data_IF_394083725164
#
_entry.id   IF_394083725164
#
_cell.length_a   1.000
_cell.length_b   1.000
_cell.length_c   1.000
_cell.angle_alpha   90.00
_cell.angle_beta   90.00
_cell.angle_gamma   90.00
#
_symmetry.space_group_name_H-M   'P 1'
#
loop_
_entity.id
_entity.type
_entity.pdbx_description
1 polymer ?
#
# COMPACT_ATOMS: atom_id res chain seq x y z
N UNK A 1 6.98 -6.74 36.66
CA UNK A 1 6.03 -7.96 36.49
C UNK A 1 5.29 -7.54 34.60
N UNK A 2 5.83 -9.31 34.41
CA UNK A 2 5.11 -9.13 32.72
C UNK A 2 3.57 -9.61 33.02
N UNK A 3 2.78 -8.85 32.29
CA UNK A 3 1.02 -8.86 31.96
C UNK A 3 0.94 -9.59 30.42
N UNK A 4 0.30 -10.70 30.84
CA UNK A 4 0.17 -11.68 29.56
C UNK A 4 -1.65 -11.68 29.28
N UNK A 5 -2.56 -11.31 28.05
CA UNK A 5 -3.85 -11.15 27.99
C UNK A 5 -3.68 -12.51 26.99
N UNK A 6 -4.74 -13.13 27.09
CA UNK A 6 -5.90 -14.26 26.64
C UNK A 6 -6.70 -13.67 25.14
N UNK A 7 -6.03 -14.01 23.71
CA UNK A 7 -7.17 -12.91 22.70
C UNK A 7 -7.57 -14.39 21.89
N UNK A 8 -9.27 -14.05 21.51
CA UNK A 8 -9.32 -15.52 20.66
C UNK A 8 -10.11 -14.59 19.27
N UNK A 9 -9.71 -13.54 19.03
CA UNK A 9 -9.32 -13.19 17.47
C UNK A 9 -8.89 -11.59 16.99
N UNK A 10 -8.08 -11.45 16.30
CA UNK A 10 -7.02 -10.90 15.39
C UNK A 10 -7.28 -8.83 16.38
N UNK A 11 -8.76 -8.70 16.21
CA UNK A 11 -9.21 -7.73 17.24
C UNK A 11 -9.05 -7.12 18.34
N UNK A 12 -8.83 -8.68 19.06
CA UNK A 12 -8.64 -8.26 20.36
C UNK A 12 -7.25 -8.35 20.42
N UNK A 13 -6.05 -8.92 20.04
CA UNK A 13 -4.88 -8.79 20.08
C UNK A 13 -4.71 -8.02 20.17
N UNK A 14 -5.10 -6.84 18.83
CA UNK A 14 -5.02 -5.58 18.68
C UNK A 14 -5.34 -4.40 19.71
N UNK A 15 -6.26 -4.74 20.17
CA UNK A 15 -7.02 -4.30 21.89
C UNK A 15 -5.83 -4.39 23.08
N UNK A 16 -5.68 -5.35 23.31
CA UNK A 16 -4.90 -5.49 24.09
C UNK A 16 -3.44 -4.71 24.00
N UNK A 17 -2.88 -5.07 23.09
CA UNK A 17 -1.46 -3.89 23.07
C UNK A 17 -1.82 -2.99 22.90
N UNK A 18 -2.79 -2.08 22.73
CA UNK A 18 -3.64 -0.85 22.81
C UNK A 18 -4.21 -0.05 23.92
N UNK A 19 -4.27 -0.71 24.58
CA UNK A 19 -4.88 -0.34 26.34
C UNK A 19 -4.01 0.38 26.44
N UNK A 20 -4.62 1.28 27.22
CA UNK A 20 -4.17 2.92 27.82
C UNK A 20 -2.88 3.39 27.04
N UNK A 21 -2.60 3.06 26.03
CA UNK A 21 -0.94 3.31 25.67
C UNK A 21 0.08 2.67 26.34
N UNK A 22 -0.07 2.35 27.08
CA UNK A 22 0.55 0.77 27.47
C UNK A 22 0.30 -0.85 27.02
N UNK A 23 -0.89 -1.23 26.63
CA UNK A 23 -0.76 -2.53 26.31
C UNK A 23 -0.56 -3.31 27.41
N UNK A 24 -0.54 -5.04 27.18
CA UNK A 24 0.33 -5.90 27.52
C UNK A 24 1.51 -6.21 27.13
N UNK A 25 2.33 -7.00 28.09
CA UNK A 25 3.55 -7.21 27.57
C UNK A 25 3.67 -8.95 26.80
N UNK A 26 2.43 -9.11 26.54
CA UNK A 26 2.41 -10.31 25.74
C UNK A 26 0.65 -10.78 25.36
N UNK A 27 0.45 -11.24 23.97
CA UNK A 27 -0.85 -12.12 23.85
C UNK A 27 -0.47 -13.13 23.82
N UNK A 28 -1.42 -14.47 24.70
CA UNK A 28 -1.81 -15.46 23.59
C UNK A 28 -2.86 -15.74 23.06
N UNK A 29 -2.69 -15.99 21.61
CA UNK A 29 -3.40 -15.94 20.60
C UNK A 29 -4.24 -16.99 20.42
N UNK A 30 -5.13 -17.73 20.66
CA UNK A 30 -5.18 -19.35 20.30
C UNK A 30 -6.53 -19.33 19.21
N UNK A 31 -6.17 -19.25 17.76
CA UNK A 31 -6.52 -19.35 16.44
C UNK A 31 -6.28 -20.61 15.90
N UNK A 32 -7.79 -21.51 15.29
CA UNK A 32 -7.30 -22.91 14.12
C UNK A 32 -7.60 -22.28 12.67
N UNK A 33 -7.02 -20.53 12.54
CA UNK A 33 -6.81 -20.28 11.33
C UNK A 33 -6.02 -19.48 11.02
N UNK A 34 -4.80 -19.69 9.89
CA UNK A 34 -3.86 -19.22 9.27
C UNK A 34 -3.72 -18.01 9.28
N UNK A 35 -4.97 -17.55 8.43
CA UNK A 35 -5.32 -15.98 8.12
C UNK A 35 -5.31 -15.31 9.48
N UNK A 36 -6.17 -15.54 10.40
CA UNK A 36 -6.36 -14.91 11.71
C UNK A 36 -4.59 -14.42 12.20
N UNK A 37 -3.92 -15.93 12.15
CA UNK A 37 -2.35 -15.11 12.56
C UNK A 37 -1.52 -14.59 12.12
N UNK A 38 -1.92 -14.15 10.40
CA UNK A 38 -2.04 -13.17 9.54
C UNK A 38 -2.21 -11.89 10.08
N UNK A 39 -3.36 -12.29 9.76
CA UNK A 39 -3.84 -11.07 10.35
C UNK A 39 -3.26 -10.15 12.24
N UNK A 40 -3.42 -10.59 12.95
CA UNK A 40 -2.63 -10.42 14.07
C UNK A 40 -1.00 -10.11 13.98
N UNK A 41 -0.45 -10.46 12.82
CA UNK A 41 1.00 -10.36 12.75
C UNK A 41 1.12 -9.17 12.27
N UNK A 42 0.03 -8.60 11.19
CA UNK A 42 -0.09 -7.39 10.66
C UNK A 42 -0.73 -5.99 11.90
N UNK A 43 -1.61 -6.52 12.94
CA UNK A 43 -2.01 -5.30 14.11
C UNK A 43 -0.55 -5.13 15.04
N UNK A 44 0.59 -6.18 14.88
CA UNK A 44 1.72 -6.11 15.85
C UNK A 44 2.44 -5.31 15.34
N UNK A 45 2.05 -4.75 13.70
CA UNK A 45 3.35 -4.49 12.63
C UNK A 45 4.55 -5.40 12.73
N UNK A 46 4.18 -6.47 12.38
CA UNK A 46 5.59 -7.67 12.58
C UNK A 46 5.35 -8.18 11.56
N UNK A 47 4.89 -7.83 10.35
CA UNK A 47 4.67 -8.54 9.19
C UNK A 47 5.45 -7.30 7.99
N UNK A 48 6.62 -8.25 7.64
CA UNK A 48 7.39 -7.54 6.87
C UNK A 48 6.82 -7.54 4.83
N UNK A 49 6.87 -6.93 4.58
CA UNK A 49 6.49 -7.32 2.63
C UNK A 49 8.20 -6.95 2.83
N UNK A 50 8.37 -8.09 1.44
CA UNK A 50 9.54 -8.16 0.70
C UNK A 50 9.33 -6.89 -0.48
N UNK A 51 9.93 -5.77 -0.01
CA UNK A 51 10.56 -4.61 -0.74
C UNK A 51 11.58 -4.27 -1.88
N UNK A 52 11.30 -4.37 -3.16
CA UNK A 52 12.01 -4.69 -4.37
C UNK A 52 12.30 -3.18 -5.24
N UNK A 53 13.73 -2.75 -5.32
CA UNK A 53 14.18 -1.80 -6.55
C UNK A 53 13.52 -2.43 -7.95
N UNK A 54 12.39 -1.59 -8.23
CA UNK A 54 11.62 -1.38 -9.93
C UNK A 54 12.63 -0.34 -10.65
N UNK A 55 13.14 -0.57 -11.34
CA UNK A 55 13.65 0.07 -12.51
C UNK A 55 12.51 0.79 -13.59
N UNK A 56 12.18 1.78 -13.74
CA UNK A 56 11.35 2.21 -15.00
C UNK A 56 11.52 2.01 -16.17
N UNK A 57 10.71 1.99 -16.77
CA UNK A 57 11.02 1.33 -18.13
C UNK A 57 10.39 2.48 -18.95
N UNK A 58 8.80 2.86 -19.05
CA UNK A 58 8.09 3.84 -19.70
C UNK A 58 7.72 4.73 -18.59
N UNK A 59 7.47 5.88 -19.20
CA UNK A 59 6.67 7.27 -18.82
C UNK A 59 5.34 7.42 -19.83
N UNK A 60 4.46 7.78 -20.11
CA UNK A 60 3.37 7.88 -21.07
C UNK A 60 2.37 8.48 -20.40
N UNK A 61 1.76 9.98 -21.00
CA UNK A 61 0.56 10.85 -20.71
C UNK A 61 -0.30 9.62 -21.23
N UNK A 62 -1.40 9.70 -20.97
CA UNK A 62 -2.67 8.78 -20.69
C UNK A 62 -4.19 9.48 -21.15
N UNK A 63 -3.72 11.06 -20.73
CA UNK A 63 -5.03 11.70 -21.16
C UNK A 63 -5.87 12.28 -19.71
N UNK A 64 -6.86 12.58 -19.74
CA UNK A 64 -7.75 12.56 -18.53
C UNK A 64 -8.45 10.79 -17.58
N UNK A 65 -8.66 10.71 -16.26
CA UNK A 65 -9.11 9.62 -15.92
C UNK A 65 -9.50 9.75 -14.44
N UNK A 66 -10.20 8.86 -13.80
CA UNK A 66 -10.84 9.01 -12.70
C UNK A 66 -9.74 8.60 -11.67
N UNK A 67 -8.89 9.34 -10.64
CA UNK A 67 -8.14 8.46 -9.56
C UNK A 67 -8.68 8.75 -7.93
N UNK A 68 -7.86 7.89 -7.25
CA UNK A 68 -8.58 7.14 -5.97
C UNK A 68 -7.93 8.51 -5.13
N UNK A 69 -8.36 9.64 -4.10
CA UNK A 69 -7.37 10.07 -3.05
C UNK A 69 -7.42 8.72 -1.68
N UNK A 70 -7.01 8.64 -0.94
CA UNK A 70 -7.29 8.24 0.48
C UNK A 70 -6.89 8.94 1.23
N UNK A 71 -7.73 9.52 2.38
CA UNK A 71 -7.67 9.88 3.59
C UNK A 71 -7.50 9.07 4.38
N UNK A 72 -6.49 9.10 5.13
CA UNK A 72 -6.54 7.78 6.24
C UNK A 72 -6.78 8.74 7.89
N UNK A 73 -7.52 8.09 8.72
CA UNK A 73 -7.90 8.12 10.17
C UNK A 73 -6.18 8.35 11.33
N UNK A 74 -5.32 8.77 10.16
CA UNK A 74 -3.71 9.09 10.78
C UNK A 74 -3.01 9.00 10.02
N UNK A 75 -2.07 9.81 10.90
CA UNK A 75 -0.64 10.33 10.69
C UNK A 75 0.09 9.60 9.80
N UNK A 76 0.65 9.93 8.78
CA UNK A 76 1.59 9.24 7.66
C UNK A 76 3.11 9.79 7.98
N UNK A 77 3.89 9.11 8.02
CA UNK A 77 5.39 9.63 8.54
C UNK A 77 5.98 10.02 7.29
N UNK A 78 6.92 10.56 6.68
CA UNK A 78 7.51 10.78 5.94
C UNK A 78 8.63 9.00 5.65
N UNK A 79 8.31 8.97 3.89
CA UNK A 79 9.01 7.78 3.86
C UNK A 79 7.43 6.29 3.82
N UNK A 80 6.61 6.80 4.69
CA UNK A 80 5.73 6.07 4.71
C UNK A 80 4.62 6.14 3.27
N UNK A 81 3.55 5.47 3.01
CA UNK A 81 2.94 4.97 2.03
C UNK A 81 1.97 3.44 1.43
N UNK A 82 1.27 3.93 0.73
CA UNK A 82 0.41 2.71 -0.26
C UNK A 82 0.86 2.00 -1.21
N UNK A 83 0.88 0.61 -0.43
CA UNK A 83 1.15 -0.04 -2.11
C UNK A 83 0.18 -0.37 -3.18
N UNK A 84 0.59 0.44 -4.47
CA UNK A 84 -0.09 0.27 -5.72
C UNK A 84 0.12 0.00 -6.92
N UNK A 85 -0.59 -1.01 -7.60
CA UNK A 85 -0.15 -0.93 -8.94
C UNK A 85 -1.49 -1.58 -9.87
N UNK A 86 -1.38 -1.53 -11.01
CA UNK A 86 -2.47 -2.13 -12.25
C UNK A 86 -2.82 -3.80 -12.05
N UNK A 87 -1.33 -4.25 -11.57
CA UNK A 87 -1.47 -5.50 -11.47
C UNK A 87 -1.48 -6.04 -9.83
N UNK A 88 -1.83 -7.18 -9.14
CA UNK A 88 -1.98 -7.53 -8.04
C UNK A 88 -0.32 -8.03 -7.58
N UNK A 89 0.04 -8.84 -8.34
CA UNK A 89 1.76 -8.84 -8.14
C UNK A 89 2.83 -7.98 -8.04
N UNK A 90 2.50 -6.71 -8.61
CA UNK A 90 3.75 -6.06 -8.90
C UNK A 90 2.80 -4.50 -8.11
N UNK A 91 3.30 -4.03 -7.23
CA UNK A 91 2.88 -2.54 -6.49
C UNK A 91 3.79 -1.85 -6.18
N UNK A 92 3.37 -0.53 -6.79
CA UNK A 92 4.67 0.69 -6.49
C UNK A 92 4.22 0.99 -4.95
N UNK A 93 5.34 1.68 -3.99
CA UNK A 93 5.33 2.18 -2.82
C UNK A 93 4.76 3.61 -3.48
N UNK A 94 3.53 4.09 -3.31
CA UNK A 94 3.20 5.71 -3.36
C UNK A 94 3.16 6.37 -2.26
N UNK A 95 4.33 7.09 -1.98
CA UNK A 95 4.55 7.71 -0.44
C UNK A 95 3.14 8.93 -0.47
N UNK A 96 2.56 8.96 0.92
CA UNK A 96 1.91 9.96 1.59
C UNK A 96 2.27 11.39 1.18
N UNK A 97 1.23 12.66 1.09
CA UNK A 97 1.45 13.71 1.17
C UNK A 97 1.85 14.89 2.27
N UNK A 98 2.78 13.96 2.91
CA UNK A 98 3.52 14.79 4.56
C UNK A 98 4.72 15.70 3.89
N UNK A 99 5.22 15.42 2.49
CA UNK A 99 5.81 16.76 1.97
C UNK A 99 4.84 17.49 1.25
N UNK A 100 5.15 18.67 1.24
CA UNK A 100 3.97 19.93 0.66
C UNK A 100 4.62 20.17 -0.20
N UNK A 101 4.00 20.57 -1.18
CA UNK A 101 4.58 21.55 -2.64
C UNK A 101 4.27 22.78 -2.58
N UNK A 102 4.90 23.02 -3.42
CA UNK A 102 4.84 24.82 -4.15
C UNK A 102 3.62 25.74 -4.14
N UNK A 103 2.69 24.51 -4.10
CA UNK A 103 1.29 25.67 -4.13
C UNK A 103 0.11 24.70 -3.17
N UNK A 104 0.29 24.02 -2.30
CA UNK A 104 -0.08 22.65 -1.53
C UNK A 104 1.00 22.75 0.32
N UNK A 105 -0.08 23.21 1.24
CA UNK A 105 0.76 22.38 2.35
C UNK A 105 0.48 21.04 2.19
N UNK A 106 1.07 20.40 3.20
CA UNK A 106 1.47 19.26 3.20
C UNK A 106 0.09 18.47 4.42
N UNK A 107 -0.45 17.22 3.82
CA UNK A 107 -1.63 16.73 4.29
C UNK A 107 -0.85 15.27 4.47
N UNK A 108 -0.38 14.79 5.40
CA UNK A 108 0.14 13.92 5.90
C UNK A 108 -0.85 12.38 6.20
N UNK A 109 -1.99 12.93 6.39
CA UNK A 109 -3.00 11.89 6.78
C UNK A 109 -3.55 10.75 4.88
N UNK A 110 -3.18 11.99 3.94
CA UNK A 110 -3.35 11.64 2.43
C UNK A 110 -2.45 11.17 1.71
N UNK A 111 -2.95 10.02 0.53
CA UNK A 111 -2.17 8.98 -0.18
C UNK A 111 -2.96 9.56 -1.27
N UNK A 112 -2.25 10.16 -2.47
CA UNK A 112 -2.55 10.35 -3.63
C UNK A 112 -2.47 9.60 -4.54
N UNK A 113 -3.47 8.06 -4.45
CA UNK A 113 -3.05 6.70 -4.78
C UNK A 113 -2.94 6.34 -6.53
N UNK A 114 -3.98 6.54 -6.69
CA UNK A 114 -3.69 5.58 -8.37
C UNK A 114 -5.47 5.69 -9.10
N UNK A 115 -5.01 5.30 -10.23
CA UNK A 115 -6.67 4.95 -11.14
C UNK A 115 -7.37 4.10 -10.06
N UNK A 116 -8.79 4.16 -10.49
CA UNK A 116 -9.46 3.51 -10.01
C UNK A 116 -9.38 1.86 -10.11
N UNK A 117 -8.83 1.39 -10.90
CA UNK A 117 -8.61 -0.39 -11.57
C UNK A 117 -7.49 -0.58 -10.22
N UNK A 118 -6.65 0.23 -10.23
CA UNK A 118 -5.27 -0.09 -9.78
C UNK A 118 -5.69 -0.98 -8.13
N UNK A 119 -4.91 -1.98 -7.97
CA UNK A 119 -4.99 -3.00 -6.67
C UNK A 119 -4.12 -2.02 -5.54
N UNK A 120 -4.53 -2.14 -4.63
CA UNK A 120 -4.11 -2.03 -3.33
C UNK A 120 -4.21 -3.15 -2.21
N UNK A 121 -3.07 -3.90 -1.15
CA UNK A 121 -3.11 -4.44 -0.64
C UNK A 121 -4.09 -4.55 0.79
N UNK A 122 -4.79 -5.60 0.98
CA UNK A 122 -5.40 -5.38 1.66
C UNK A 122 -4.59 -6.36 2.89
N UNK A 123 -5.07 -5.98 4.38
CA UNK A 123 -4.24 -5.88 5.68
C UNK A 123 -4.16 -7.62 5.96
N UNK A 124 -5.34 -8.17 5.36
CA UNK A 124 -5.73 -9.58 5.47
C UNK A 124 -4.53 -10.37 4.15
N UNK A 125 -4.25 -10.12 3.47
CA UNK A 125 -3.16 -10.07 2.21
C UNK A 125 -3.74 -10.15 1.13
N UNK A 126 -5.03 -10.29 1.61
CA UNK A 126 -5.82 -10.27 0.18
C UNK A 126 -5.49 -8.63 -0.71
N UNK A 127 -5.70 -8.62 -2.09
CA UNK A 127 -5.91 -7.29 -2.83
C UNK A 127 -6.95 -6.47 -3.51
N UNK A 128 -7.43 -5.19 -2.93
CA UNK A 128 -8.80 -4.64 -3.56
C UNK A 128 -8.38 -3.64 -4.42
N UNK A 129 -9.59 -3.41 -5.15
CA UNK A 129 -9.42 -2.35 -6.70
C UNK A 129 -9.13 -0.94 -5.45
N UNK A 130 -8.93 -0.10 -5.82
CA UNK A 130 -8.92 1.52 -5.09
C UNK A 130 -10.87 1.92 -5.54
N UNK A 131 -11.59 1.68 -6.40
CA UNK A 131 -12.66 1.87 -6.10
C UNK A 131 -13.44 1.11 -5.07
N UNK A 132 -12.82 0.30 -4.77
CA UNK A 132 -13.43 -0.64 -3.73
C UNK A 132 -13.07 -0.19 -2.59
N UNK A 133 -12.03 0.96 -1.86
CA UNK A 133 -12.05 1.49 -0.87
C UNK A 133 -12.82 2.55 -0.68
N UNK A 134 -13.03 2.59 0.60
CA UNK A 134 -14.60 3.03 1.40
C UNK A 134 -14.26 3.92 2.35
N UNK A 135 -14.96 4.65 3.06
CA UNK A 135 -15.28 5.11 4.80
C UNK A 135 -14.93 3.84 5.25
N UNK A 136 -14.14 3.56 6.62
CA UNK A 136 -14.49 2.53 7.58
C UNK A 136 -13.28 1.43 6.83
N UNK A 137 -12.97 1.27 5.41
CA UNK A 137 -12.05 0.23 5.28
C UNK A 137 -10.97 0.26 5.90
N UNK A 138 -10.17 -0.86 5.77
CA UNK A 138 -8.81 -0.77 6.00
C UNK A 138 -7.58 -0.60 5.42
N UNK A 139 -6.72 -0.09 5.36
CA UNK A 139 -5.72 -0.13 4.29
C UNK A 139 -3.92 -0.44 4.55
N UNK A 140 -2.85 -0.91 4.44
CA UNK A 140 -2.00 -0.74 4.38
C UNK A 140 -1.01 0.29 4.53
N UNK A 141 -0.39 0.64 5.10
CA UNK A 141 0.52 1.84 4.93
C UNK A 141 1.92 1.24 5.39
N UNK A 142 2.87 1.24 4.39
CA UNK A 142 3.85 0.89 4.49
C UNK A 142 5.40 1.46 4.38
N UNK A 143 6.73 1.64 4.80
CA UNK A 143 8.16 2.15 4.74
C UNK A 143 8.71 0.91 3.88
N UNK A 144 9.82 1.91 2.98
CA UNK A 144 10.93 1.48 2.12
C UNK A 144 11.51 0.07 2.65
N UNK A 145 11.33 -0.18 3.82
CA UNK A 145 11.92 -1.39 4.53
C UNK A 145 10.63 -2.69 4.67
N UNK A 146 9.71 -2.43 3.93
CA UNK A 146 8.41 -3.27 4.53
C UNK A 146 7.60 -3.42 5.80
N UNK A 147 8.14 -3.02 6.43
CA UNK A 147 7.21 -2.39 7.58
C UNK A 147 6.18 -1.96 7.31
N UNK A 148 5.19 -3.14 7.47
CA UNK A 148 3.62 -2.04 7.80
C UNK A 148 2.87 -2.63 9.02
N UNK A 149 2.14 -1.49 8.76
CA UNK A 149 0.64 -0.90 10.09
C UNK A 149 -0.62 -0.79 8.91
N UNK A 150 -1.28 -1.14 10.24
CA UNK A 150 -2.76 -0.91 9.66
C UNK A 150 -3.24 0.92 9.61
N UNK A 151 -4.04 1.57 8.52
CA UNK A 151 -4.91 2.83 8.82
C UNK A 151 -6.37 2.65 8.49
N UNK A 152 -6.87 3.30 9.37
CA UNK A 152 -9.01 3.30 8.48
C UNK A 152 -8.83 3.82 7.89
N UNK A 153 -9.27 3.77 6.74
CA UNK A 153 -9.80 5.07 5.76
C UNK A 153 -10.84 5.98 6.46
N UNK A 154 -10.63 7.23 6.81
CA UNK A 154 -11.63 8.06 6.61
C UNK A 154 -12.74 8.73 5.76
N UNK A 155 -12.03 8.44 4.40
CA UNK A 155 -12.77 9.06 3.47
C UNK A 155 -11.58 8.39 2.16
N UNK A 156 -12.89 8.03 0.93
CA UNK A 156 -12.17 7.69 -0.22
C UNK A 156 -12.59 8.94 -1.20
N UNK A 157 -11.89 9.58 -2.15
CA UNK A 157 -12.59 10.42 -3.08
C UNK A 157 -11.92 9.97 -4.48
N UNK A 158 -12.78 9.86 -5.68
CA UNK A 158 -12.70 10.14 -6.51
C UNK A 158 -12.83 11.21 -7.74
N UNK A 159 -12.03 11.77 -8.36
CA UNK A 159 -12.11 12.80 -8.98
C UNK A 159 -11.02 12.63 -10.46
N UNK A 160 -11.49 13.72 -11.23
CA UNK A 160 -11.03 12.87 -12.71
C UNK A 160 -9.50 14.54 -13.16
N UNK A 161 -8.82 13.87 -13.02
CA UNK A 161 -7.14 14.55 -13.38
C UNK A 161 -6.42 14.06 -14.92
N UNK A 162 -5.57 14.69 -14.77
CA UNK A 162 -4.75 14.33 -16.26
C UNK A 162 -3.55 12.91 -15.43
N UNK A 163 -3.75 11.66 -16.48
CA UNK A 163 -2.70 10.99 -15.95
C UNK A 163 -1.73 10.41 -16.79
N UNK A 164 -0.59 9.91 -15.91
CA UNK A 164 0.51 8.92 -16.66
C UNK A 164 0.49 7.57 -16.48
N UNK A 165 0.82 6.55 -17.06
CA UNK A 165 1.11 5.51 -17.48
C UNK A 165 2.07 5.55 -16.78
N UNK A 166 2.75 4.38 -15.96
CA UNK A 166 4.14 4.32 -16.01
C UNK A 166 4.20 2.56 -15.46
N UNK A 167 5.63 2.30 -16.34
CA UNK A 167 5.92 0.36 -16.24
C UNK A 167 7.42 0.41 -15.35
N UNK A 168 7.14 -0.17 -15.06
CA UNK A 168 8.76 -0.80 -13.94
C UNK A 168 9.38 -2.33 -14.13
N UNK A 169 10.48 -2.83 -14.00
CA UNK A 169 10.98 -4.11 -13.75
C UNK A 169 11.20 -4.43 -12.41
N UNK A 170 11.08 -5.27 -11.97
CA UNK A 170 11.65 -6.16 -10.85
C UNK A 170 12.28 -7.44 -11.63
N UNK A 171 13.62 -7.85 -12.20
CA UNK A 171 13.65 -9.15 -12.70
C UNK A 171 13.52 -9.30 -14.02
N UNK A 172 12.27 -10.29 -14.23
CA UNK A 172 11.73 -10.44 -15.35
C UNK A 172 10.41 -9.70 -15.04
N UNK A 173 9.74 -9.38 -13.84
CA UNK A 173 8.43 -9.19 -14.06
C UNK A 173 8.52 -7.75 -13.79
N UNK A 174 7.09 -7.43 -15.20
CA UNK A 174 7.17 -6.04 -15.21
C UNK A 174 5.73 -6.07 -14.82
N UNK A 175 5.44 -4.66 -14.57
CA UNK A 175 3.92 -4.17 -13.63
C UNK A 175 3.94 -2.69 -14.45
N UNK A 176 3.02 -2.01 -13.82
CA UNK A 176 2.43 -0.65 -14.13
C UNK A 176 1.62 -0.36 -13.19
N UNK A 177 1.48 0.95 -13.40
CA UNK A 177 0.72 1.88 -11.90
C UNK A 177 0.64 2.83 -13.26
N UNK A 178 -1.26 3.46 -13.51
CA UNK A 178 -1.84 4.87 -14.00
C UNK A 178 -1.93 5.88 -12.47
N UNK A 179 -1.23 7.08 -12.36
CA UNK A 179 -1.14 8.31 -11.18
C UNK A 179 -1.42 9.27 -12.04
N UNK A 180 -2.07 10.40 -11.34
CA UNK A 180 -2.29 11.63 -11.54
C UNK A 180 -0.93 12.17 -12.17
N UNK A 181 -0.92 13.13 -13.20
CA UNK A 181 0.45 13.88 -13.29
C UNK A 181 0.22 15.22 -12.76
N UNK A 182 0.75 15.04 -11.10
CA UNK A 182 0.97 16.34 -10.40
C UNK A 182 2.27 15.65 -9.44
N UNK A 183 2.89 16.99 -9.19
CA UNK A 183 4.08 16.87 -7.77
C UNK A 183 3.87 16.28 -7.02
N UNK A 184 3.07 16.08 -6.14
CA UNK A 184 2.26 15.73 -5.06
C UNK A 184 2.54 14.35 -5.06
N UNK A 185 2.26 13.11 -5.87
CA UNK A 185 2.05 12.17 -6.34
C UNK A 185 3.79 11.72 -6.51
N UNK A 186 4.37 11.22 -5.43
CA UNK A 186 5.57 10.71 -5.06
C UNK A 186 6.05 9.15 -5.22
N UNK A 187 7.26 8.68 -5.53
CA UNK A 187 7.65 7.40 -4.97
C UNK A 187 8.43 7.50 -4.21
N UNK A 188 9.06 6.21 -3.39
CA UNK A 188 9.92 6.16 -2.58
C UNK A 188 11.37 5.51 -3.30
N UNK A 189 12.82 6.67 -3.17
CA UNK A 189 13.51 5.66 -3.92
C UNK A 189 13.92 4.38 -2.83
N UNK A 190 15.17 3.95 -3.50
CA UNK A 190 15.77 3.00 -2.43
C UNK A 190 16.41 3.40 -1.27
N UNK A 191 17.19 4.59 -1.58
CA UNK A 191 18.09 5.19 -0.48
C UNK A 191 16.89 6.16 0.52
N UNK A 192 15.54 6.21 0.41
CA UNK A 192 14.44 6.50 0.85
C UNK A 192 14.63 8.08 0.26
N UNK A 193 14.84 8.67 -0.73
CA UNK A 193 14.54 9.92 -1.20
C UNK A 193 12.95 9.96 -1.66
N UNK A 194 12.49 10.70 -2.11
CA UNK A 194 11.12 10.72 -2.88
C UNK A 194 11.62 11.28 -4.15
N UNK A 195 10.83 10.75 -5.11
CA UNK A 195 11.38 11.42 -6.57
C UNK A 195 9.20 11.46 -6.85
N UNK A 196 8.80 12.77 -7.03
CA UNK A 196 7.77 13.16 -7.87
C UNK A 196 7.73 12.28 -9.25
N UNK A 197 6.59 12.26 -9.22
CA UNK A 197 6.04 11.30 -11.00
C UNK A 197 6.30 12.52 -12.05
N UNK A 198 6.02 13.69 -11.63
CA UNK A 198 6.57 15.13 -13.01
C UNK A 198 8.24 14.52 -13.11
N UNK A 199 9.12 14.37 -12.03
CA UNK A 199 10.55 14.14 -12.41
C UNK A 199 11.20 13.05 -12.96
N UNK A 200 9.70 12.08 -12.95
CA UNK A 200 10.40 10.48 -12.94
C UNK A 200 10.66 10.18 -14.02
N UNK A 201 11.82 9.88 -14.66
CA UNK A 201 12.11 9.27 -16.13
C UNK A 201 12.68 8.06 -15.67
N UNK A 202 12.93 7.39 -17.20
CA UNK A 202 13.06 6.29 -17.79
C UNK A 202 14.47 5.89 -16.96
N UNK A 203 14.69 4.58 -16.48
CA UNK A 203 16.00 4.01 -16.05
C UNK A 203 16.39 4.33 -14.38
N UNK A 204 15.20 5.16 -13.86
CA UNK A 204 15.04 5.58 -12.51
C UNK A 204 14.50 4.15 -11.57
N UNK A 205 15.25 3.96 -10.36
CA UNK A 205 14.66 2.90 -9.45
C UNK A 205 13.80 3.78 -8.47
N UNK A 206 12.90 2.88 -8.25
CA UNK A 206 11.72 3.68 -6.90
C UNK A 206 11.66 1.83 -6.34
N UNK A 207 10.76 1.87 -5.02
CA UNK A 207 10.82 0.69 -4.17
C UNK A 207 9.05 0.24 -4.80
N UNK A 208 9.08 -1.25 -5.02
CA UNK A 208 8.32 -2.11 -5.07
C UNK A 208 7.83 -3.18 -4.15
N UNK A 209 6.51 -3.84 -4.14
CA UNK A 209 6.18 -5.40 -4.18
C UNK A 209 6.21 -5.92 -4.90
N UNK A 210 6.90 -7.01 -5.51
CA UNK A 210 6.67 -7.92 -6.46
C UNK A 210 6.82 -9.63 -6.42
N UNK A 211 6.10 -10.07 -6.53
CA UNK A 211 6.36 -11.19 -6.60
C UNK A 211 5.57 -12.09 -7.94
N UNK A 212 6.20 -13.58 -8.42
CA UNK A 212 6.00 -13.90 -9.97
C UNK A 212 4.35 -13.95 -9.46
N UNK A 213 3.75 -14.00 -10.89
CA UNK A 213 2.53 -13.74 -11.47
C UNK A 213 1.85 -15.05 -10.62
N UNK A 214 0.68 -14.91 -9.97
CA UNK A 214 -0.33 -16.20 -9.36
C UNK A 214 -1.49 -16.14 -10.04
N UNK A 215 -2.71 -16.96 -10.44
CA UNK A 215 -4.18 -16.80 -10.29
C UNK A 215 -4.28 -16.05 -9.49
N UNK A 216 -5.48 -15.10 -9.49
CA UNK A 216 -6.53 -14.74 -8.13
C UNK A 216 -7.90 -14.77 -8.34
N UNK A 217 -8.85 -15.40 -7.45
CA UNK A 217 -10.28 -15.30 -7.65
C UNK A 217 -10.60 -14.76 -6.32
N UNK A 218 -11.58 -13.75 -6.26
CA UNK A 218 -11.73 -12.35 -5.42
C UNK A 218 -10.57 -11.87 -4.10
N UNK A 219 -9.65 -11.84 -4.93
CA UNK A 219 -8.40 -11.11 -4.41
C UNK A 219 -7.38 -12.24 -3.46
N UNK A 220 -7.94 -13.38 -3.51
CA UNK A 220 -7.25 -14.23 -3.18
C UNK A 220 -6.32 -15.17 -3.89
N UNK A 221 -4.79 -15.83 -3.64
CA UNK A 221 -4.21 -16.39 -4.61
C UNK A 221 -4.63 -17.53 -4.71
N UNK A 222 -4.40 -18.00 -6.31
CA UNK A 222 -4.14 -19.55 -6.67
C UNK A 222 -3.27 -19.82 -7.79
N UNK A 223 -2.70 -20.83 -7.23
CA UNK A 223 -1.61 -21.31 -8.01
C UNK A 223 -1.16 -21.83 -9.18
N UNK A 224 -3.06 -22.71 -9.20
CA UNK A 224 -2.81 -23.36 -10.08
C UNK A 224 -3.81 -22.87 -11.82
N UNK A 225 -3.76 -21.31 -11.49
CA UNK A 225 -4.57 -20.68 -12.73
C UNK A 225 -4.11 -19.84 -14.07
N UNK A 226 -4.54 -20.29 -15.10
CA UNK A 226 -3.70 -19.29 -16.11
C UNK A 226 -4.40 -18.05 -16.38
N UNK A 227 -3.83 -17.22 -15.99
CA UNK A 227 -4.03 -15.30 -16.06
C UNK A 227 -2.78 -14.72 -16.72
N UNK A 228 -3.60 -13.94 -17.73
CA UNK A 228 -2.70 -13.06 -18.80
C UNK A 228 -3.60 -11.80 -18.79
N UNK A 229 -2.59 -11.33 -17.72
CA UNK A 229 -2.69 -9.43 -17.47
C UNK A 229 -2.52 -8.67 -18.80
N UNK A 230 -2.87 -7.61 -19.43
CA UNK A 230 -1.72 -6.94 -20.55
C UNK A 230 -1.58 -5.50 -20.26
#
# INVERSE_FOLDING_TARGET
TKIFAIARTPEEVRKMFSILEVGVDGVIFSTSSINEVREAMVYLGTRSFDMKPAKILEIKEVGDGERVCVDTASILHKGEGMLIGSRSNFLFLVHNESVGSSFTSPRPFRVNAGAVHCYTLSPDGTTNYLSEVETGSEVLILNSKGKARRATVGRAKIERRPMLMIKASVGKEIGGIIAQDAETIRFVKPNGQLVSVTHLKKGDIVMAHSKPATGRHFGMEVSDEYILEK
#
